data_IF_941044813789
#
_entry.id   IF_941044813789
#
_cell.length_a   1.000
_cell.length_b   1.000
_cell.length_c   1.000
_cell.angle_alpha   90.00
_cell.angle_beta   90.00
_cell.angle_gamma   90.00
#
_symmetry.space_group_name_H-M   'P 1'
#
loop_
_entity.id
_entity.type
_entity.pdbx_description
1 polymer ?
#
# COMPACT_ATOMS: atom_id res chain seq x y z
N UNK A 1 5.37 6.15 -19.60
CA UNK A 1 5.29 5.58 -18.54
C UNK A 1 4.12 4.17 -18.78
N UNK A 2 4.90 2.79 -18.64
CA UNK A 2 4.25 1.15 -19.15
C UNK A 2 3.94 0.82 -20.33
N UNK A 3 4.55 1.18 -20.96
CA UNK A 3 4.36 0.17 -22.49
C UNK A 3 3.76 -0.52 -22.52
N UNK A 4 2.83 -1.16 -23.42
CA UNK A 4 2.26 -1.97 -23.70
C UNK A 4 1.39 -2.61 -22.78
N UNK A 5 1.09 -1.66 -21.59
CA UNK A 5 -0.03 -1.88 -20.53
C UNK A 5 -1.71 -0.90 -21.01
N UNK A 6 -2.47 -1.73 -20.58
CA UNK A 6 -3.85 -1.26 -20.73
C UNK A 6 -3.98 -0.37 -20.01
N UNK A 7 -4.48 0.73 -19.54
CA UNK A 7 -5.40 1.38 -18.56
C UNK A 7 -7.30 1.75 -18.26
N UNK A 8 -7.58 1.47 -17.55
CA UNK A 8 -9.07 1.12 -17.55
C UNK A 8 -9.62 1.59 -16.23
N UNK A 9 -10.57 1.60 -16.11
CA UNK A 9 -11.49 1.78 -14.60
C UNK A 9 -12.66 0.45 -15.08
N UNK A 10 -12.51 -0.57 -13.81
CA UNK A 10 -12.95 -1.86 -13.22
C UNK A 10 -14.61 -1.25 -12.53
N UNK A 11 -15.57 -1.59 -12.33
CA UNK A 11 -16.35 -1.46 -11.77
C UNK A 11 -16.96 -2.48 -10.99
N UNK A 12 -16.57 -2.76 -9.42
CA UNK A 12 -16.61 -3.18 -8.55
C UNK A 12 -17.80 -3.41 -7.71
N UNK A 13 -18.70 -4.22 -7.15
CA UNK A 13 -19.79 -3.85 -6.15
C UNK A 13 -19.84 -2.77 -5.21
N UNK A 14 -18.52 -2.21 -4.85
CA UNK A 14 -18.46 -1.10 -3.72
C UNK A 14 -17.56 -0.20 -4.24
N UNK A 15 -16.72 -0.41 -5.08
CA UNK A 15 -15.56 0.58 -5.62
C UNK A 15 -15.46 0.80 -7.11
N UNK A 16 -15.12 2.01 -7.42
CA UNK A 16 -14.77 1.96 -9.27
C UNK A 16 -13.24 1.85 -9.08
N UNK A 17 -12.47 0.95 -9.43
CA UNK A 17 -10.60 1.31 -9.23
C UNK A 17 -10.34 1.62 -10.65
N UNK A 18 -9.37 2.25 -10.51
CA UNK A 18 -8.79 2.55 -11.72
C UNK A 18 -7.36 1.85 -11.36
N UNK A 19 -7.40 1.12 -12.94
CA UNK A 19 -6.18 -0.31 -13.16
C UNK A 19 -5.47 0.10 -14.10
N UNK A 20 -4.33 -0.39 -13.89
CA UNK A 20 -3.18 -0.42 -15.13
C UNK A 20 -2.51 -2.28 -15.14
N UNK A 21 -2.84 -2.64 -16.13
CA UNK A 21 -2.39 -4.02 -16.43
C UNK A 21 -2.03 -4.46 -18.00
N UNK A 22 -1.01 -5.24 -17.80
CA UNK A 22 -0.32 -5.44 -19.25
C UNK A 22 0.16 -6.89 -18.89
N UNK A 23 1.12 -7.70 -20.18
CA UNK A 23 1.92 -8.81 -19.45
C UNK A 23 1.08 -9.87 -20.07
N UNK A 24 1.84 -11.34 -19.75
CA UNK A 24 1.27 -12.33 -19.84
C UNK A 24 2.19 -13.77 -18.83
N UNK A 25 1.30 -14.92 -18.41
CA UNK A 25 1.55 -15.75 -17.64
C UNK A 25 1.19 -15.31 -16.24
N UNK A 26 1.18 -16.10 -15.31
CA UNK A 26 0.75 -15.67 -13.45
C UNK A 26 0.49 -14.24 -13.57
N UNK A 27 -0.95 -14.33 -12.69
CA UNK A 27 -1.18 -12.78 -12.16
C UNK A 27 0.32 -12.33 -11.27
N UNK A 28 0.67 -10.86 -11.45
CA UNK A 28 0.75 -10.41 -10.34
C UNK A 28 0.32 -8.96 -9.97
N UNK A 29 -0.19 -9.00 -8.75
CA UNK A 29 -1.09 -7.63 -8.22
C UNK A 29 -0.01 -6.92 -7.84
N UNK A 30 0.29 -5.78 -7.62
CA UNK A 30 1.25 -4.66 -7.56
C UNK A 30 0.36 -3.57 -6.54
N UNK A 31 0.23 -3.54 -5.12
CA UNK A 31 -0.30 -2.59 -4.74
C UNK A 31 0.49 -1.45 -4.14
N UNK A 32 0.34 -0.14 -4.33
CA UNK A 32 1.01 1.15 -4.02
C UNK A 32 0.59 1.50 -2.02
N UNK A 33 1.59 2.23 -1.89
CA UNK A 33 1.00 3.05 -0.70
C UNK A 33 0.65 4.39 -0.61
N UNK A 34 0.86 5.04 0.55
CA UNK A 34 0.65 6.40 0.76
C UNK A 34 2.03 7.49 0.18
N UNK A 35 2.44 8.47 -0.10
CA UNK A 35 1.03 9.18 -0.99
C UNK A 35 1.01 9.08 -2.21
N UNK A 36 1.51 7.59 -2.90
CA UNK A 36 1.66 7.59 -4.51
C UNK A 36 0.07 6.88 -4.64
N UNK A 37 0.47 6.31 -6.03
CA UNK A 37 -0.61 6.16 -7.29
C UNK A 37 -0.15 4.42 -7.52
N UNK A 38 -0.37 3.97 -8.45
CA UNK A 38 0.03 2.62 -9.39
C UNK A 38 0.97 3.00 -10.02
N UNK A 39 1.36 4.21 -11.01
CA UNK A 39 3.00 4.72 -11.56
C UNK A 39 3.96 4.32 -10.79
N UNK A 40 3.79 4.51 -9.46
CA UNK A 40 5.35 3.93 -8.51
C UNK A 40 5.63 2.80 -9.07
N UNK A 41 4.48 1.85 -9.82
CA UNK A 41 5.45 0.92 -10.41
C UNK A 41 6.07 0.86 -11.80
N UNK A 42 6.11 1.72 -12.58
CA UNK A 42 6.56 2.19 -13.61
C UNK A 42 7.71 1.39 -14.22
N UNK A 43 8.87 1.46 -13.17
CA UNK A 43 10.13 1.04 -13.72
C UNK A 43 10.22 -0.59 -13.15
N UNK A 44 9.54 -1.26 -12.60
CA UNK A 44 9.31 -2.89 -12.12
C UNK A 44 8.36 -3.54 -12.91
N UNK A 45 6.74 -2.70 -13.30
CA UNK A 45 6.01 -3.13 -13.98
C UNK A 45 6.03 -4.01 -15.27
N UNK A 46 7.11 -3.17 -15.74
CA UNK A 46 7.43 -3.65 -17.60
C UNK A 46 8.44 -4.79 -17.54
N UNK A 47 9.77 -4.99 -15.99
CA UNK A 47 10.27 -6.16 -16.01
C UNK A 47 9.47 -7.27 -15.61
N UNK A 48 8.58 -6.98 -14.79
CA UNK A 48 7.83 -7.93 -14.64
C UNK A 48 6.98 -8.82 -15.11
N UNK A 49 6.30 -7.87 -16.87
CA UNK A 49 5.40 -8.58 -17.81
C UNK A 49 6.10 -9.32 -18.53
N UNK A 50 7.32 -9.28 -18.65
CA UNK A 50 8.14 -9.94 -19.20
C UNK A 50 7.85 -12.20 -19.18
N UNK A 51 7.07 -12.11 -18.25
CA UNK A 51 6.90 -13.58 -17.58
C UNK A 51 5.30 -13.33 -16.75
N UNK A 52 5.10 -12.42 -16.07
CA UNK A 52 3.53 -12.02 -15.29
C UNK A 52 2.73 -11.49 -15.86
N UNK A 53 1.15 -11.65 -15.72
CA UNK A 53 0.03 -10.62 -15.97
C UNK A 53 -0.09 -10.03 -14.63
N UNK A 54 0.62 -8.64 -14.77
CA UNK A 54 0.94 -7.42 -14.21
C UNK A 54 -0.16 -7.00 -13.84
N UNK A 55 -0.61 -6.70 -12.69
CA UNK A 55 -2.38 -5.51 -12.51
C UNK A 55 -1.59 -4.81 -11.01
N UNK A 56 -1.79 -3.59 -11.75
CA UNK A 56 -1.39 -2.25 -10.89
C UNK A 56 -2.90 -1.17 -10.35
N UNK A 57 -3.27 -1.59 -9.93
CA UNK A 57 -4.94 -0.71 -8.86
C UNK A 57 -4.57 0.45 -7.92
N UNK A 58 -4.78 1.59 -8.83
CA UNK A 58 -5.27 2.37 -7.83
C UNK A 58 -6.10 2.03 -6.27
N UNK A 59 -5.53 2.04 -5.29
CA UNK A 59 -6.54 1.46 -4.25
C UNK A 59 -7.63 2.83 -3.79
N UNK A 60 -8.94 2.02 -3.09
CA UNK A 60 -10.25 3.12 -3.01
C UNK A 60 -9.53 4.20 -2.61
N UNK A 61 -9.79 4.75 -2.50
CA UNK A 61 -10.02 6.61 -1.73
C UNK A 61 -8.46 7.05 -2.77
N UNK A 62 -7.56 6.25 -3.66
CA UNK A 62 -6.22 7.24 -4.12
C UNK A 62 -6.51 7.17 -5.69
N UNK A 63 -5.65 8.04 -5.69
CA UNK A 63 -5.51 8.01 -7.63
C UNK A 63 -6.44 8.63 -8.22
N UNK A 64 -7.17 7.42 -8.93
CA UNK A 64 -8.28 7.81 -10.19
C UNK A 64 -9.31 7.16 -9.43
N UNK A 65 -9.27 6.40 -8.53
CA UNK A 65 -10.05 5.29 -7.69
C UNK A 65 -11.18 5.99 -7.18
N UNK A 66 -12.00 5.37 -7.37
CA UNK A 66 -13.91 5.95 -6.53
C UNK A 66 -13.43 6.18 -5.04
N UNK A 67 -13.89 7.22 -4.13
CA UNK A 67 -13.57 7.98 -3.18
C UNK A 67 -15.00 7.29 -2.47
N UNK A 68 -15.25 6.41 -1.56
CA UNK A 68 -16.41 6.22 -0.91
C UNK A 68 -16.62 7.25 -0.09
N UNK A 69 -17.46 7.21 0.85
CA UNK A 69 -18.41 7.93 2.11
C UNK A 69 -17.67 8.00 3.39
N UNK A 70 -17.32 8.15 3.72
CA UNK A 70 -16.72 8.25 5.75
C UNK A 70 -18.11 7.05 6.24
N UNK A 71 -17.19 6.50 6.93
CA UNK A 71 -18.03 5.58 7.88
C UNK A 71 -17.66 6.06 8.98
N UNK A 72 -18.92 6.16 10.27
CA UNK A 72 -18.36 6.48 11.71
C UNK A 72 -17.09 5.45 12.22
N UNK A 73 -16.86 4.30 11.68
CA UNK A 73 -15.51 3.71 12.37
C UNK A 73 -14.55 3.85 11.23
N UNK A 74 -14.61 4.10 10.15
CA UNK A 74 -13.90 4.05 8.97
C UNK A 74 -13.40 3.14 8.08
N UNK A 75 -14.36 1.96 8.67
CA UNK A 75 -14.31 0.68 7.34
C UNK A 75 -13.98 0.59 6.18
N UNK A 76 -14.87 1.69 5.44
CA UNK A 76 -14.52 2.24 4.19
C UNK A 76 -13.26 2.27 3.53
N UNK A 77 -12.12 2.79 4.85
CA UNK A 77 -11.25 2.92 4.28
C UNK A 77 -9.89 1.95 4.90
N UNK A 78 -10.92 0.88 5.49
CA UNK A 78 -9.88 -0.49 6.19
C UNK A 78 -9.23 -1.43 4.84
N UNK A 79 -7.88 -1.95 5.54
CA UNK A 79 -7.57 -3.12 5.12
C UNK A 79 -8.13 -4.06 4.27
N UNK A 80 -8.94 -4.62 5.18
CA UNK A 80 -9.91 -5.53 4.74
C UNK A 80 -10.63 -5.15 3.52
N UNK A 81 -11.75 -3.65 3.91
CA UNK A 81 -11.98 -3.32 2.74
C UNK A 81 -11.19 -3.11 1.78
N UNK A 82 -10.22 -2.90 1.41
CA UNK A 82 -9.29 -2.68 0.58
C UNK A 82 -9.12 -4.16 -0.08
N UNK A 83 -8.35 -5.28 0.63
CA UNK A 83 -8.36 -6.31 0.43
C UNK A 83 -9.34 -7.12 -0.67
N UNK A 84 -10.79 -6.92 -0.30
CA UNK A 84 -12.18 -7.21 -0.89
C UNK A 84 -11.90 -6.58 -2.15
N UNK A 85 -11.91 -5.36 -2.92
CA UNK A 85 -11.38 -5.00 -3.43
C UNK A 85 -10.75 -5.75 -4.80
N UNK A 86 -9.76 -5.67 -3.93
CA UNK A 86 -8.66 -6.37 -4.76
C UNK A 86 -8.99 -8.05 -5.26
N UNK A 87 -9.56 -8.12 -4.14
CA UNK A 87 -10.38 -9.45 -4.53
C UNK A 87 -11.61 -10.21 -5.80
N UNK A 88 -12.14 -9.06 -5.68
CA UNK A 88 -13.08 -8.85 -6.74
C UNK A 88 -11.99 -8.68 -7.74
N UNK A 89 -11.69 -7.58 -8.07
CA UNK A 89 -10.83 -7.01 -9.17
C UNK A 89 -10.09 -8.12 -10.27
N UNK A 90 -9.43 -8.96 -9.66
CA UNK A 90 -8.54 -9.94 -9.92
C UNK A 90 -9.44 -11.21 -10.04
N UNK A 91 -11.13 -11.72 -9.82
CA UNK A 91 -11.96 -12.33 -10.08
C UNK A 91 -12.21 -11.75 -11.33
N UNK A 92 -13.38 -10.43 -10.93
CA UNK A 92 -13.65 -10.01 -12.67
C UNK A 92 -12.57 -10.06 -13.87
N UNK A 93 -10.90 -9.74 -13.56
CA UNK A 93 -9.94 -9.71 -14.46
C UNK A 93 -9.35 -11.49 -15.21
N UNK A 94 -10.38 -12.60 -14.89
CA UNK A 94 -10.47 -13.97 -14.84
C UNK A 94 -9.29 -14.56 -14.32
N UNK A 95 -8.94 -14.31 -13.35
CA UNK A 95 -8.22 -15.16 -12.24
C UNK A 95 -8.57 -14.80 -10.73
N UNK A 96 -9.10 -15.89 -10.88
CA UNK A 96 -9.46 -17.26 -10.04
C UNK A 96 -9.10 -17.84 -8.70
N UNK A 97 -7.53 -18.60 -9.03
CA UNK A 97 -6.73 -19.05 -8.66
C UNK A 97 -5.54 -18.28 -7.56
N UNK A 98 -5.53 -16.63 -7.89
CA UNK A 98 -4.16 -15.99 -6.64
C UNK A 98 -4.74 -15.66 -5.75
N UNK A 99 -6.37 -15.94 -5.76
CA UNK A 99 -6.76 -16.33 -3.98
C UNK A 99 -6.97 -17.92 -3.86
N UNK A 100 -6.41 -18.30 -2.91
CA UNK A 100 -6.46 -19.28 -1.95
C UNK A 100 -5.97 -18.85 -0.48
N UNK A 101 -6.79 -17.98 0.04
CA UNK A 101 -6.59 -16.96 1.71
C UNK A 101 -7.04 -18.07 2.57
N UNK A 102 -7.55 -19.48 1.77
CA UNK A 102 -7.92 -20.26 2.89
C UNK A 102 -6.96 -21.68 2.72
N UNK A 103 -5.93 -21.77 1.51
CA UNK A 103 -5.03 -22.86 1.14
C UNK A 103 -4.10 -22.59 -0.22
N UNK A 104 -3.43 -21.07 -0.02
CA UNK A 104 -2.91 -20.21 -0.96
C UNK A 104 -3.33 -19.00 -1.78
N UNK A 105 -2.66 -18.01 -1.08
CA UNK A 105 -1.69 -16.93 -2.05
C UNK A 105 -0.47 -17.19 -2.36
N UNK A 106 -0.60 -17.72 -3.94
CA UNK A 106 0.49 -18.58 -4.02
C UNK A 106 2.02 -18.09 -3.56
N UNK A 107 2.41 -16.63 -2.97
CA UNK A 107 3.36 -16.00 -3.06
C UNK A 107 2.81 -14.56 -1.80
N UNK A 108 3.42 -14.16 -0.98
CA UNK A 108 3.10 -12.52 -0.62
C UNK A 108 4.31 -11.85 -0.68
N UNK A 109 4.81 -10.43 -0.88
CA UNK A 109 5.62 -9.77 -1.06
C UNK A 109 5.45 -8.45 0.36
N UNK A 110 6.13 -8.19 1.07
CA UNK A 110 5.70 -7.07 1.41
C UNK A 110 7.61 -6.02 1.57
N UNK A 111 6.71 -4.63 1.18
CA UNK A 111 7.72 -3.51 0.94
C UNK A 111 7.72 -2.73 2.34
N UNK A 112 8.82 -2.58 2.75
CA UNK A 112 9.20 -1.64 3.88
C UNK A 112 7.65 -1.59 4.93
N UNK A 113 7.31 -2.17 5.02
CA UNK A 113 6.52 -1.80 6.42
C UNK A 113 6.79 -2.93 7.33
N UNK A 114 5.44 -2.52 8.87
CA UNK A 114 5.43 -3.85 9.50
C UNK A 114 3.89 -3.89 9.90
N UNK A 115 3.56 -5.20 10.77
CA UNK A 115 1.98 -4.63 11.41
C UNK A 115 1.85 -4.19 12.28
N UNK A 116 0.69 -3.37 12.22
CA UNK A 116 -0.10 -2.33 12.74
C UNK A 116 -0.03 -2.32 14.51
N UNK A 117 -0.01 -3.22 14.52
CA UNK A 117 -0.41 -3.58 16.31
C UNK A 117 1.14 -3.95 16.44
N UNK A 118 2.31 -4.41 16.14
CA UNK A 118 3.80 -4.20 16.09
C UNK A 118 4.43 -3.07 15.67
N UNK A 119 3.95 -2.04 15.47
CA UNK A 119 4.14 -0.70 15.55
C UNK A 119 3.84 -0.14 16.97
N UNK A 120 2.47 -0.26 16.77
CA UNK A 120 1.99 0.44 18.33
C UNK A 120 2.42 -0.41 19.16
N UNK A 121 2.73 -1.24 19.67
CA UNK A 121 2.82 -2.15 21.00
C UNK A 121 4.49 -1.45 21.24
N UNK A 122 5.56 -1.10 20.17
CA UNK A 122 6.48 -0.72 20.22
C UNK A 122 6.33 0.82 20.45
N UNK A 123 5.21 1.52 20.15
CA UNK A 123 5.67 3.29 20.02
C UNK A 123 6.87 3.29 21.13
N UNK A 124 7.43 4.12 20.59
CA UNK A 124 8.67 4.90 21.84
C UNK A 124 8.87 6.64 21.21
N UNK A 125 9.73 7.10 21.82
CA UNK A 125 10.15 8.14 21.05
C UNK A 125 10.61 8.45 20.03
N UNK A 126 11.74 7.45 19.53
CA UNK A 126 12.15 7.46 17.98
C UNK A 126 11.24 6.94 17.12
N UNK A 127 9.85 6.33 17.56
CA UNK A 127 8.98 6.05 16.88
C UNK A 127 8.33 7.47 16.64
N UNK A 128 7.34 7.62 17.85
CA UNK A 128 6.18 9.51 17.49
C UNK A 128 7.47 10.56 16.98
N UNK A 129 8.64 10.76 16.64
CA UNK A 129 9.70 11.41 16.47
C UNK A 129 9.67 11.47 15.08
N UNK A 130 10.06 10.11 14.72
CA UNK A 130 9.86 9.62 12.99
C UNK A 130 8.67 9.67 12.29
N UNK A 131 7.89 9.06 13.00
CA UNK A 131 6.56 8.62 12.32
C UNK A 131 5.07 9.44 12.89
N UNK A 132 5.70 10.77 13.40
CA UNK A 132 4.75 11.33 14.09
C UNK A 132 3.57 11.68 12.94
N UNK A 133 3.26 11.55 11.86
CA UNK A 133 2.23 11.21 10.90
C UNK A 133 1.28 10.50 10.79
N UNK A 134 1.68 9.29 11.66
CA UNK A 134 0.59 8.40 12.10
C UNK A 134 -0.56 8.67 12.96
N UNK A 135 -0.11 9.78 14.28
CA UNK A 135 -1.01 10.54 15.28
C UNK A 135 -1.43 11.63 14.50
N UNK A 136 -0.84 12.00 13.64
CA UNK A 136 -1.33 13.19 13.32
C UNK A 136 -1.99 13.15 12.37
N UNK A 137 -2.30 12.63 11.22
CA UNK A 137 -3.61 12.16 10.55
C UNK A 137 -4.77 11.39 11.06
N UNK A 138 -4.44 10.97 11.87
CA UNK A 138 -5.45 10.49 12.82
C UNK A 138 -6.51 11.56 13.30
N UNK A 139 -5.87 12.43 13.68
CA UNK A 139 -6.44 13.79 14.35
C UNK A 139 -8.08 14.21 13.20
N UNK A 140 -9.32 14.70 13.41
CA UNK A 140 -10.23 15.35 13.18
C UNK A 140 -9.73 16.76 12.33
N UNK A 141 -10.06 16.85 11.07
CA UNK A 141 -9.82 18.19 10.51
C UNK A 141 -8.47 18.66 10.11
N UNK A 142 -7.60 18.39 11.05
CA UNK A 142 -6.27 19.25 10.68
C UNK A 142 -5.60 18.55 9.69
N UNK A 143 -5.13 17.26 9.63
CA UNK A 143 -4.58 17.13 9.20
C UNK A 143 -5.06 17.56 7.46
N UNK A 144 -6.06 17.54 6.65
CA UNK A 144 -6.31 17.83 5.54
C UNK A 144 -5.90 19.92 5.53
N UNK A 145 -6.66 20.38 6.57
CA UNK A 145 -6.47 21.29 6.49
C UNK A 145 -4.50 22.24 6.28
N UNK A 146 -3.61 20.98 7.02
CA UNK A 146 -2.46 21.21 7.06
C UNK A 146 -1.27 21.11 5.61
N UNK A 147 -1.76 19.73 4.97
CA UNK A 147 -1.12 19.27 3.86
C UNK A 147 -2.16 20.39 2.71
N UNK A 148 -3.23 20.31 2.59
CA UNK A 148 -3.91 21.30 1.62
C UNK A 148 -3.36 22.77 1.17
N UNK A 149 -2.77 23.21 2.74
CA UNK A 149 -2.28 24.18 2.41
C UNK A 149 -0.82 24.95 1.52
N UNK A 150 -0.05 23.62 1.65
CA UNK A 150 0.79 23.23 0.62
C UNK A 150 0.88 22.35 0.36
N UNK A 151 0.60 21.13 -0.50
CA UNK A 151 0.81 19.45 -1.08
C UNK A 151 1.86 19.77 -1.54
N UNK A 152 2.68 20.33 -2.13
CA UNK A 152 4.20 20.21 -3.07
C UNK A 152 4.91 20.27 -1.91
N UNK A 153 5.07 21.39 -1.02
CA UNK A 153 6.04 21.08 0.50
C UNK A 153 5.84 19.89 1.44
N UNK A 154 4.30 19.65 1.77
CA UNK A 154 4.06 18.81 2.46
C UNK A 154 5.07 17.26 1.93
N UNK A 155 4.61 16.82 0.86
CA UNK A 155 4.78 15.60 0.81
C UNK A 155 6.28 15.59 -0.42
N UNK A 156 6.73 16.63 -0.96
CA UNK A 156 8.00 16.83 -1.72
C UNK A 156 7.75 16.06 -2.81
N UNK A 157 8.75 15.24 -3.54
CA UNK A 157 8.75 14.76 -4.69
C UNK A 157 9.14 15.79 -6.07
N UNK A 158 9.97 14.82 -7.15
CA UNK A 158 10.54 15.99 -8.00
C UNK A 158 10.39 14.83 -9.16
N UNK A 159 10.03 15.40 -10.61
CA UNK A 159 10.30 14.63 -11.53
C UNK A 159 11.68 13.98 -11.88
N UNK A 160 12.98 14.80 -10.79
CA UNK A 160 14.20 14.06 -11.62
C UNK A 160 14.43 12.56 -10.91
N UNK A 161 13.63 12.60 -9.78
CA UNK A 161 13.39 11.58 -9.14
C UNK A 161 12.35 10.24 -9.67
N UNK A 162 11.41 10.74 -9.75
CA UNK A 162 10.19 10.00 -9.73
C UNK A 162 9.72 9.61 -12.06
N UNK A 163 10.28 10.77 -12.40
CA UNK A 163 9.60 10.64 -14.01
C UNK A 163 8.61 11.47 -14.09
N UNK A 164 8.61 12.33 -15.39
CA UNK A 164 7.71 13.59 -15.52
C UNK A 164 6.44 13.01 -15.66
N UNK A 165 5.94 11.52 -15.75
CA UNK A 165 4.49 11.26 -15.96
C UNK A 165 4.60 10.55 -14.62
N UNK A 166 4.89 10.12 -13.77
CA UNK A 166 4.89 9.89 -12.79
C UNK A 166 4.51 10.39 -11.50
N UNK A 167 5.71 12.04 -11.66
CA UNK A 167 5.41 13.08 -11.24
C UNK A 167 4.00 13.84 -11.16
N UNK A 168 3.73 14.02 -12.60
CA UNK A 168 2.38 14.75 -13.04
C UNK A 168 0.99 14.03 -12.25
N UNK A 169 1.39 12.38 -12.04
CA UNK A 169 0.04 11.88 -11.67
C UNK A 169 0.00 11.97 -10.16
N UNK A 170 1.41 11.64 -9.50
CA UNK A 170 1.59 12.04 -7.98
C UNK A 170 1.11 13.53 -7.64
N UNK A 171 1.67 14.43 -8.78
CA UNK A 171 1.13 15.48 -8.42
C UNK A 171 -0.43 15.83 -8.63
N UNK A 172 -1.49 15.46 -9.24
CA UNK A 172 -2.15 15.59 -9.36
C UNK A 172 -3.18 14.74 -8.01
N UNK A 173 -2.73 13.85 -7.68
CA UNK A 173 -3.35 13.07 -6.54
C UNK A 173 -3.42 13.58 -5.48
N UNK A 174 -2.31 14.14 -4.69
CA UNK A 174 -1.90 15.24 -3.50
C UNK A 174 -2.33 16.00 -3.62
N UNK A 175 -2.96 16.86 -4.80
CA UNK A 175 -3.82 18.34 -4.81
C UNK A 175 -5.13 18.29 -5.37
N UNK A 176 -5.67 16.81 -5.21
CA UNK A 176 -7.26 16.79 -5.08
C UNK A 176 -7.48 16.60 -3.55
N UNK A 177 -8.19 17.29 -3.54
CA UNK A 177 -9.07 17.29 -1.60
C UNK A 177 -9.74 16.19 -1.06
N UNK A 178 -10.32 15.50 -2.33
CA UNK A 178 -10.92 14.04 -1.97
C UNK A 178 -9.57 13.08 -1.77
N UNK A 179 -9.02 12.87 -2.52
CA UNK A 179 -7.65 11.74 -2.15
C UNK A 179 -7.22 12.11 -1.63
N UNK A 180 -6.93 13.37 -0.76
CA UNK A 180 -5.99 13.75 0.15
C UNK A 180 -7.07 13.22 1.98
N UNK A 181 -7.99 13.88 1.68
CA UNK A 181 -9.20 13.45 2.75
C UNK A 181 -9.16 11.88 2.91
N UNK A 182 -9.11 11.29 1.75
CA UNK A 182 -9.15 9.82 1.98
C UNK A 182 -7.93 8.68 2.34
N UNK A 183 -6.85 9.31 1.95
CA UNK A 183 -5.48 9.03 1.92
C UNK A 183 -5.61 9.31 3.36
N UNK A 184 -6.12 10.19 4.27
CA UNK A 184 -5.95 10.40 6.03
C UNK A 184 -6.75 9.14 6.30
N UNK A 185 -7.88 8.94 6.17
CA UNK A 185 -8.90 8.04 6.38
C UNK A 185 -8.51 6.54 6.65
N UNK A 186 -7.37 6.80 5.47
CA UNK A 186 -6.91 5.30 5.59
C UNK A 186 -6.13 5.01 7.18
N UNK A 187 -5.35 6.13 7.70
CA UNK A 187 -4.72 6.51 8.79
C UNK A 187 -5.42 6.22 9.84
N UNK A 188 -6.88 6.74 9.82
CA UNK A 188 -7.58 6.43 10.73
C UNK A 188 -8.53 5.12 10.94
N UNK A 189 -8.77 4.78 10.14
CA UNK A 189 -9.00 3.13 9.95
C UNK A 189 -7.62 2.08 10.55
N UNK A 190 -6.56 2.90 10.17
CA UNK A 190 -5.33 2.32 10.44
C UNK A 190 -5.51 2.23 12.46
N UNK A 191 -5.27 3.26 13.25
CA UNK A 191 -5.47 3.26 14.13
C UNK A 191 -6.65 2.86 15.08
N UNK A 192 -7.69 2.86 14.26
CA UNK A 192 -8.91 2.17 14.74
C UNK A 192 -9.66 0.14 14.04
N UNK A 193 -9.98 0.43 13.01
CA UNK A 193 -10.99 -0.76 13.04
C UNK A 193 -9.83 -1.84 12.64
N UNK A 194 -8.53 -0.91 11.76
CA UNK A 194 -7.54 -2.08 11.32
C UNK A 194 -6.90 -2.56 12.24
N UNK A 195 -6.69 -1.93 13.85
CA UNK A 195 -5.79 -2.38 14.26
C UNK A 195 -6.79 -2.80 15.40
N UNK A 196 -7.83 -3.36 15.41
CA UNK A 196 -9.26 -4.21 16.22
C UNK A 196 -8.87 -5.63 15.60
N UNK A 197 -8.78 -5.16 13.88
CA UNK A 197 -8.93 -6.43 12.69
C UNK A 197 -7.85 -7.39 13.47
N UNK A 198 -6.63 -6.76 13.24
CA UNK A 198 -4.85 -7.41 13.85
C UNK A 198 -5.48 -7.96 15.19
N UNK A 199 -5.94 -7.56 15.81
CA UNK A 199 -5.80 -8.22 17.02
C UNK A 199 -7.10 -9.02 17.28
N UNK A 200 -7.97 -9.34 16.75
CA UNK A 200 -8.66 -9.92 16.55
C UNK A 200 -7.75 -11.05 15.97
N UNK A 201 -7.19 -11.53 14.72
CA UNK A 201 -6.09 -12.20 14.12
C UNK A 201 -5.62 -12.89 14.77
N UNK A 202 -4.42 -11.87 16.01
CA UNK A 202 -3.36 -12.10 16.44
C UNK A 202 -3.61 -13.47 17.78
N UNK A 203 -5.26 -12.86 18.48
CA UNK A 203 -5.44 -13.65 19.36
C UNK A 203 -6.16 -15.22 18.90
N UNK A 204 -7.11 -15.03 17.66
CA UNK A 204 -7.13 -16.51 17.13
C UNK A 204 -6.36 -17.26 16.96
N UNK A 205 -5.09 -16.62 16.84
CA UNK A 205 -3.45 -17.21 15.94
C UNK A 205 -3.68 -17.43 14.67
N UNK A 206 -4.18 -16.73 13.96
CA UNK A 206 -4.05 -16.20 12.09
C UNK A 206 -2.88 -16.13 12.09
N UNK A 207 -2.20 -16.70 11.05
CA UNK A 207 -0.60 -16.41 10.53
C UNK A 207 -1.27 -16.51 9.20
N UNK A 208 -0.18 -15.68 8.55
CA UNK A 208 0.43 -16.01 6.59
C UNK A 208 1.33 -17.25 6.68
N UNK A 209 0.41 -18.47 6.35
CA UNK A 209 0.94 -19.56 5.71
C UNK A 209 1.72 -19.68 4.23
N UNK A 210 0.91 -18.59 3.38
CA UNK A 210 1.93 -18.48 1.82
C UNK A 210 3.43 -17.82 2.30
N UNK A 211 4.55 -19.21 1.25
CA UNK A 211 5.46 -18.44 1.55
C UNK A 211 5.68 -16.68 1.26
N UNK A 212 6.54 -15.90 2.31
CA UNK A 212 6.48 -14.78 2.45
C UNK A 212 7.62 -14.05 1.89
N UNK A 213 7.79 -12.85 1.42
CA UNK A 213 9.71 -12.18 1.01
C UNK A 213 9.02 -10.81 1.88
N UNK A 214 9.99 -10.79 2.74
CA UNK A 214 9.92 -9.33 3.28
C UNK A 214 11.48 -8.77 2.66
N UNK A 215 10.67 -7.19 1.72
CA UNK A 215 11.91 -6.39 1.66
C UNK A 215 11.87 -4.88 2.68
N UNK A 216 12.44 -4.79 2.83
CA UNK A 216 12.93 -3.29 3.35
C UNK A 216 14.26 -2.34 2.92
N UNK A 217 13.78 -0.86 3.32
CA UNK A 217 14.74 -0.04 2.65
C UNK A 217 15.92 -0.28 3.94
N UNK A 218 17.25 -0.04 3.13
CA UNK A 218 18.63 -0.02 4.29
C UNK A 218 18.67 0.95 4.10
N UNK A 219 18.44 2.64 3.71
CA UNK A 219 18.80 3.60 3.82
C UNK A 219 17.99 4.62 4.58
N UNK A 220 16.96 3.86 5.56
CA UNK A 220 15.83 4.59 5.74
C UNK A 220 15.36 4.03 7.28
N UNK A 221 14.08 4.40 8.03
CA UNK A 221 13.99 4.35 9.53
C UNK A 221 13.58 2.95 10.38
N UNK A 222 13.62 1.90 9.41
CA UNK A 222 12.58 0.98 9.97
C UNK A 222 14.05 -0.05 10.34
N UNK A 223 15.18 0.07 10.33
CA UNK A 223 16.00 -0.82 11.02
C UNK A 223 16.45 -0.25 12.20
N UNK A 224 16.20 1.52 12.17
CA UNK A 224 16.45 1.87 13.51
C UNK A 224 15.48 2.11 14.30
N UNK A 225 14.09 1.77 13.99
CA UNK A 225 13.36 1.72 14.66
C UNK A 225 12.97 0.42 15.34
N UNK A 226 13.02 -0.58 15.01
CA UNK A 226 12.80 -1.94 15.31
C UNK A 226 13.41 -2.95 14.94
N UNK A 227 14.94 -2.71 14.56
CA UNK A 227 15.82 -3.51 14.91
C UNK A 227 15.86 -4.56 13.80
N UNK A 228 15.73 -5.81 14.08
CA UNK A 228 15.33 -7.32 13.18
C UNK A 228 14.14 -6.73 12.30
N UNK A 229 13.70 -6.33 11.28
CA UNK A 229 12.35 -6.74 10.78
C UNK A 229 12.16 -7.95 10.68
N UNK A 230 12.76 -9.02 10.03
CA UNK A 230 12.50 -10.18 10.15
C UNK A 230 12.00 -10.87 11.43
N UNK A 231 12.77 -10.79 12.50
CA UNK A 231 12.07 -11.32 13.48
C UNK A 231 10.60 -11.05 13.63
N UNK A 232 10.36 -9.47 13.49
CA UNK A 232 8.84 -8.98 13.57
C UNK A 232 8.03 -9.83 12.97
N UNK A 233 8.42 -10.31 11.18
CA UNK A 233 7.47 -10.64 10.58
C UNK A 233 7.58 -12.38 10.35
N UNK A 234 8.10 -13.07 10.88
CA UNK A 234 8.48 -14.36 11.90
C UNK A 234 7.38 -14.69 12.87
N UNK A 235 6.90 -13.63 13.54
CA UNK A 235 5.94 -13.81 14.59
C UNK A 235 4.22 -13.89 13.74
N UNK A 236 4.08 -13.69 12.79
CA UNK A 236 3.19 -13.33 11.82
C UNK A 236 2.82 -14.62 10.71
N UNK A 237 4.21 -14.71 10.10
CA UNK A 237 4.24 -15.15 8.95
C UNK A 237 5.37 -16.50 9.01
N UNK A 238 5.39 -17.68 9.19
CA UNK A 238 6.04 -19.05 9.84
C UNK A 238 7.30 -19.13 8.61
N UNK A 239 6.82 -19.39 7.52
CA UNK A 239 7.29 -19.06 6.48
C UNK A 239 8.03 -17.66 5.16
N UNK A 240 8.42 -16.26 6.46
CA UNK A 240 8.85 -15.38 5.47
C UNK A 240 10.34 -15.38 5.61
N UNK A 241 10.70 -15.03 4.48
CA UNK A 241 12.43 -15.05 4.43
C UNK A 241 12.42 -13.25 3.76
N UNK A 242 13.45 -12.78 3.82
CA UNK A 242 14.02 -11.60 3.93
C UNK A 242 15.10 -11.16 3.28
N UNK A 243 15.56 -9.90 2.92
CA UNK A 243 16.31 -9.00 3.06
C UNK A 243 16.31 -7.66 2.64
N UNK A 244 17.65 -6.66 3.23
CA UNK A 244 17.30 -4.95 2.90
C UNK A 244 17.46 -5.13 1.55
N UNK A 245 17.11 -3.64 0.90
CA UNK A 245 17.64 -3.13 -0.35
C UNK A 245 18.21 -2.05 -0.52
N UNK A 246 19.34 -1.65 -0.80
CA UNK A 246 19.96 -0.39 -1.19
C UNK A 246 19.45 0.62 -1.82
N UNK A 247 17.86 1.36 -1.08
CA UNK A 247 17.30 1.98 -1.56
C UNK A 247 16.84 3.21 -0.27
N UNK A 248 16.38 3.87 -0.23
CA UNK A 248 15.40 4.66 1.11
C UNK A 248 14.14 3.85 0.64
N UNK A 249 12.91 4.40 1.09
CA UNK A 249 11.30 4.17 1.72
C UNK A 249 10.85 3.63 -0.54
N UNK A 250 11.33 4.39 -1.27
CA UNK A 250 10.48 4.19 -2.45
C UNK A 250 11.00 3.27 -3.41
N UNK A 251 11.12 1.87 -2.90
CA UNK A 251 12.25 0.49 -3.19
C UNK A 251 11.88 0.84 -4.60
N UNK A 252 10.60 0.54 -5.46
CA UNK A 252 10.32 0.06 -6.25
C UNK A 252 11.05 1.26 -7.74
N UNK A 253 11.17 2.81 -6.92
CA UNK A 253 11.42 4.02 -7.82
C UNK A 253 12.88 4.23 -7.53
N UNK A 254 13.44 3.75 -6.26
CA UNK A 254 15.30 3.70 -5.88
C UNK A 254 16.00 2.67 -6.64
N UNK A 255 15.29 1.57 -6.56
CA UNK A 255 16.20 0.28 -6.82
C UNK A 255 15.19 -0.41 -7.44
N UNK A 256 14.30 -0.14 -8.83
CA UNK A 256 14.30 -0.85 -9.42
C UNK A 256 14.74 -2.26 -10.03
#
# INVERSE_FOLDING_TARGET
MFEGFTNTQVSLSEAVLNVRYGGNGSPVLLLHGHPRTHPTWSKVAPELAKSFTVVCPDLRGFGRSSKPADQADHADSSKRAKAKDCIELMSQLGFEHWLDMTEGAIQLAVLDCIPILEALNRCNEKFARQWYHWFFFAQPEKPERAILADPDKWYGGRPETMGDEEYSEFRRAIHDPETVHEMIEDYRAGLGIDREHELYDRQNGRLIECPMLCLWSKYDDLEEIYDDILVIWKNWAPNVTGKAIASGHYMAEEAP
#
